data_IF_365059471162
#
_entry.id   IF_365059471162
#
_cell.length_a   1.000
_cell.length_b   1.000
_cell.length_c   1.000
_cell.angle_alpha   90.00
_cell.angle_beta   90.00
_cell.angle_gamma   90.00
#
_symmetry.space_group_name_H-M   'P 1'
#
loop_
_entity.id
_entity.type
_entity.pdbx_description
1 polymer ?
#
# COMPACT_ATOMS: atom_id res chain seq x y z
N UNK A 1 6.29 4.40 0.17
CA UNK A 1 4.97 5.59 -0.39
C UNK A 1 4.88 5.28 -1.71
N UNK A 2 4.16 5.41 -2.48
CA UNK A 2 4.17 5.61 -4.08
C UNK A 2 5.06 5.15 -4.88
N UNK A 3 4.61 3.60 -4.73
CA UNK A 3 5.71 2.28 -5.21
C UNK A 3 5.22 2.45 -6.92
N UNK A 4 4.77 3.22 -8.22
CA UNK A 4 4.36 3.40 -9.07
C UNK A 4 4.93 4.80 -9.40
N UNK A 5 5.76 5.85 -7.82
CA UNK A 5 6.28 7.25 -8.83
C UNK A 5 7.02 6.86 -9.57
N UNK A 6 7.02 8.03 -10.60
CA UNK A 6 7.91 7.98 -11.66
C UNK A 6 9.56 8.08 -11.37
N UNK A 7 9.59 8.52 -10.23
CA UNK A 7 11.21 8.91 -10.05
C UNK A 7 11.57 8.44 -8.34
N UNK A 8 12.30 8.72 -7.80
CA UNK A 8 13.45 8.75 -6.61
C UNK A 8 12.85 6.90 -6.06
N UNK A 9 11.83 6.08 -6.57
CA UNK A 9 10.95 5.26 -6.24
C UNK A 9 12.40 3.85 -6.42
N UNK A 10 12.29 2.60 -5.16
CA UNK A 10 13.10 2.07 -4.35
C UNK A 10 12.97 1.05 -6.10
N UNK A 11 11.78 0.80 -6.93
CA UNK A 11 12.02 -0.27 -7.74
C UNK A 11 12.74 0.51 -8.55
N UNK A 12 12.43 1.96 -9.09
CA UNK A 12 13.24 2.63 -9.97
C UNK A 12 14.49 2.85 -9.95
N UNK A 13 15.13 2.36 -9.31
CA UNK A 13 16.72 3.09 -8.72
C UNK A 13 17.26 1.31 -8.16
N UNK A 14 16.58 0.11 -8.00
CA UNK A 14 16.94 -1.06 -7.84
C UNK A 14 16.30 -2.12 -8.76
N UNK A 15 15.34 -1.71 -9.80
CA UNK A 15 14.81 -2.44 -10.47
C UNK A 15 13.93 -3.65 -9.65
N UNK A 16 13.72 -3.69 -8.25
CA UNK A 16 13.30 -4.63 -7.51
C UNK A 16 12.93 -4.09 -5.71
N UNK A 17 12.44 -5.01 -5.29
CA UNK A 17 12.00 -4.53 -3.79
C UNK A 17 12.91 -5.83 -3.33
N UNK A 18 14.05 -5.22 -2.09
CA UNK A 18 15.28 -6.48 -1.68
C UNK A 18 13.85 -7.25 -0.33
N UNK A 19 14.34 -8.61 -0.46
CA UNK A 19 13.38 -9.05 0.27
C UNK A 19 13.57 -9.79 2.13
N UNK A 20 14.64 -8.92 2.26
CA UNK A 20 15.06 -8.79 3.37
C UNK A 20 14.71 -7.07 3.85
N UNK A 21 14.64 -5.95 3.63
CA UNK A 21 13.97 -4.94 3.61
C UNK A 21 13.37 -4.61 4.96
N UNK A 22 12.03 -5.63 5.16
CA UNK A 22 11.10 -6.43 6.22
C UNK A 22 10.08 -4.96 6.64
N UNK A 23 9.84 -4.43 5.20
CA UNK A 23 8.34 -3.77 4.93
C UNK A 23 7.12 -4.79 5.14
N UNK A 24 6.48 -4.07 5.89
CA UNK A 24 5.05 -4.45 6.32
C UNK A 24 3.68 -4.32 4.85
N UNK A 25 4.47 -4.03 4.05
CA UNK A 25 4.16 -3.10 2.49
C UNK A 25 3.95 -2.07 1.67
N UNK A 26 3.18 -1.94 0.63
CA UNK A 26 4.19 -0.56 -0.30
C UNK A 26 2.53 -0.06 -0.19
N UNK A 27 2.80 1.44 -0.62
CA UNK A 27 1.55 1.90 -1.02
C UNK A 27 1.67 2.23 -2.48
N UNK A 28 0.74 2.41 -2.66
CA UNK A 28 0.08 2.55 -4.55
C UNK A 28 -0.55 3.84 -4.65
N UNK A 29 0.20 4.78 -5.33
CA UNK A 29 -0.62 6.42 -5.80
C UNK A 29 -1.75 6.27 -6.08
N UNK A 30 -2.34 7.66 -5.62
CA UNK A 30 -4.00 7.40 -6.11
C UNK A 30 -4.37 7.30 -7.95
N UNK A 31 -3.08 7.70 -8.43
CA UNK A 31 -3.71 7.34 -9.80
C UNK A 31 -3.17 6.13 -10.43
N UNK A 32 -3.68 5.24 -9.63
CA UNK A 32 -3.77 3.81 -10.44
C UNK A 32 -4.39 2.71 -9.48
N UNK A 33 -5.60 2.46 -9.65
CA UNK A 33 -5.82 1.07 -8.90
C UNK A 33 -4.55 0.00 -8.44
N UNK A 34 -5.16 -0.34 -7.35
CA UNK A 34 -4.11 -1.20 -6.81
C UNK A 34 -4.13 -2.65 -7.56
N UNK A 35 -5.13 -3.17 -8.26
CA UNK A 35 -5.68 -4.12 -9.09
C UNK A 35 -4.52 -4.23 -10.56
N UNK A 36 -4.55 -2.97 -10.99
CA UNK A 36 -3.63 -2.42 -12.47
C UNK A 36 -2.42 -2.55 -11.98
N UNK A 37 -1.87 -1.86 -10.39
CA UNK A 37 -0.50 -1.94 -9.95
C UNK A 37 -0.15 -3.15 -10.22
N UNK A 38 -0.60 -4.46 -9.32
CA UNK A 38 -0.10 -5.61 -9.21
C UNK A 38 -0.20 -6.14 -10.76
N UNK A 39 -0.83 -6.05 -11.47
CA UNK A 39 -0.56 -6.25 -13.06
C UNK A 39 0.52 -5.86 -13.52
N UNK A 40 1.02 -4.52 -13.68
CA UNK A 40 1.55 -3.64 -14.28
C UNK A 40 3.19 -3.53 -13.44
N UNK A 41 3.31 -4.03 -12.06
CA UNK A 41 4.67 -4.02 -11.41
C UNK A 41 4.52 -5.50 -10.78
N UNK A 42 4.95 -6.53 -11.07
CA UNK A 42 5.42 -8.10 -10.48
C UNK A 42 6.30 -8.43 -8.88
N UNK A 43 6.80 -7.15 -8.55
CA UNK A 43 7.64 -6.90 -7.38
C UNK A 43 6.46 -6.68 -6.38
N UNK A 44 5.65 -6.00 -6.21
CA UNK A 44 4.11 -6.07 -5.07
C UNK A 44 3.10 -6.92 -5.39
N UNK A 45 3.49 -7.85 -6.19
CA UNK A 45 2.34 -9.20 -6.26
C UNK A 45 1.82 -9.81 -4.78
N UNK A 46 3.26 -9.80 -4.40
CA UNK A 46 3.24 -10.97 -3.44
C UNK A 46 2.72 -10.33 -1.37
N UNK A 47 3.06 -8.81 -1.91
CA UNK A 47 2.48 -7.70 -0.97
C UNK A 47 1.96 -6.70 -0.84
N UNK A 48 1.20 -6.36 0.68
CA UNK A 48 0.14 -5.75 1.27
C UNK A 48 0.19 -4.55 0.24
N UNK A 49 -0.90 -4.11 -0.35
CA UNK A 49 -0.81 -2.90 -1.30
C UNK A 49 -1.79 -2.07 -0.49
N UNK A 50 -1.40 -0.68 0.26
CA UNK A 50 -2.98 0.29 0.17
C UNK A 50 -2.30 1.55 -0.37
N UNK A 51 -3.36 2.38 -0.27
CA UNK A 51 -3.76 3.93 -1.12
C UNK A 51 -3.61 4.37 0.05
N UNK A 52 -3.66 6.07 -0.05
CA UNK A 52 -3.96 7.27 0.88
C UNK A 52 -3.68 8.19 0.13
N UNK A 53 -4.71 9.02 0.46
CA UNK A 53 -5.09 10.38 -0.27
C UNK A 53 -3.80 11.73 -0.76
N UNK A 54 -2.38 11.34 0.45
CA UNK A 54 -1.05 12.69 0.31
C UNK A 54 -1.86 14.02 0.24
N UNK A 55 -2.42 14.14 1.05
CA UNK A 55 -3.80 15.41 1.12
C UNK A 55 -2.69 16.25 1.28
N UNK A 56 -2.32 17.54 0.76
CA UNK A 56 -1.96 18.65 0.56
C UNK A 56 -3.02 19.77 1.25
N UNK A 57 -3.77 19.87 0.34
CA UNK A 57 -5.22 20.61 0.67
C UNK A 57 -6.52 20.03 1.03
N UNK A 58 -7.49 20.71 2.17
CA UNK A 58 -8.48 19.91 2.75
C UNK A 58 -9.46 19.37 1.72
N UNK A 59 -9.32 19.59 0.55
CA UNK A 59 -10.35 18.94 -0.67
C UNK A 59 -9.65 17.85 -1.04
N UNK A 60 -8.80 17.53 -0.97
CA UNK A 60 -7.95 15.92 -1.15
C UNK A 60 -8.40 15.19 0.08
N UNK A 61 -8.64 15.81 1.26
CA UNK A 61 -8.51 14.69 2.19
C UNK A 61 -9.99 13.27 1.98
N UNK A 62 -8.80 12.25 1.88
CA UNK A 62 -9.87 11.16 1.10
C UNK A 62 -10.12 10.96 -0.06
N UNK A 63 -9.51 11.38 -0.87
CA UNK A 63 -10.18 11.40 -2.76
C UNK A 63 -9.64 9.75 -2.77
N UNK A 64 -9.17 9.02 -2.19
CA UNK A 64 -8.87 7.86 -2.29
C UNK A 64 -8.60 7.35 -0.61
N UNK A 65 -9.06 5.80 -0.27
CA UNK A 65 -9.00 5.35 0.53
C UNK A 65 -8.36 3.94 0.88
N UNK A 66 -7.85 3.02 2.28
CA UNK A 66 -7.63 2.05 2.00
C UNK A 66 -8.87 1.71 3.45
N UNK A 67 -9.51 -0.06 3.20
CA UNK A 67 -10.10 -0.50 3.54
C UNK A 67 -9.58 -1.38 3.81
N UNK A 68 -9.88 -1.43 5.89
CA UNK A 68 -9.68 -2.42 6.22
C UNK A 68 -10.14 -2.81 7.07
N UNK A 69 -10.38 -4.80 7.03
CA UNK A 69 -11.02 -5.79 8.26
C UNK A 69 -10.31 -5.75 9.08
N UNK A 70 -11.15 -5.25 10.50
CA UNK A 70 -10.30 -5.23 12.01
C UNK A 70 -11.43 -5.13 12.93
N UNK A 71 -11.15 -5.80 13.84
CA UNK A 71 -11.87 -5.44 15.24
C UNK A 71 -12.09 -4.28 16.11
N UNK A 72 -11.32 -3.64 16.26
CA UNK A 72 -11.25 -1.92 16.49
C UNK A 72 -10.03 -1.30 15.61
N UNK A 73 -10.45 0.08 15.83
CA UNK A 73 -9.78 1.35 15.00
C UNK A 73 -8.24 1.51 15.93
N UNK A 74 -7.55 0.60 15.83
CA UNK A 74 -6.39 0.21 16.45
C UNK A 74 -4.98 0.30 15.62
N UNK A 75 -4.39 1.04 16.11
CA UNK A 75 -2.35 0.81 15.56
C UNK A 75 -2.04 -0.94 15.57
N UNK A 76 -2.62 -1.77 16.45
CA UNK A 76 -2.70 -2.73 16.55
C UNK A 76 -2.99 -3.54 15.27
N UNK A 77 -4.19 -3.38 15.29
CA UNK A 77 -5.79 -4.10 14.43
C UNK A 77 -4.62 -3.78 12.70
N UNK A 78 -4.38 -2.14 12.56
CA UNK A 78 -4.11 -1.88 10.80
C UNK A 78 -2.57 -2.73 11.08
N UNK A 79 -1.55 -3.25 11.96
CA UNK A 79 -0.26 -3.82 11.43
C UNK A 79 -0.94 -5.75 11.39
N UNK A 80 -2.11 -6.06 12.19
CA UNK A 80 -2.53 -7.42 11.99
C UNK A 80 -2.93 -7.40 10.18
N UNK A 81 -3.68 -6.25 10.06
CA UNK A 81 -4.26 -6.02 8.66
C UNK A 81 -3.35 -6.55 7.90
N UNK A 82 -2.59 -5.26 8.07
CA UNK A 82 -1.11 -5.20 6.91
C UNK A 82 -0.73 -6.77 6.72
N UNK A 83 -0.63 -7.73 8.15
CA UNK A 83 0.31 -9.04 8.07
C UNK A 83 -0.79 -10.18 7.60
N UNK A 84 -1.90 -9.55 7.26
CA UNK A 84 -3.04 -10.65 7.07
C UNK A 84 -3.32 -11.96 8.23
N UNK A 85 -3.07 -11.19 9.02
CA UNK A 85 -3.24 -12.02 10.61
C UNK A 85 -4.27 -12.53 11.19
N UNK A 86 -4.64 -13.39 12.04
CA UNK A 86 -6.15 -13.71 12.70
C UNK A 86 -7.46 -13.36 11.89
N UNK A 87 -7.39 -13.06 10.96
CA UNK A 87 -8.42 -12.95 9.84
C UNK A 87 -9.12 -11.31 9.57
N UNK A 88 -7.91 -10.48 10.01
CA UNK A 88 -7.67 -9.51 9.21
C UNK A 88 -7.19 -8.82 7.98
N UNK A 89 -7.49 -7.92 7.21
CA UNK A 89 -6.99 -7.62 5.98
C UNK A 89 -7.47 -6.01 5.12
N UNK A 90 -6.41 -6.14 4.24
CA UNK A 90 -7.22 -4.72 3.34
C UNK A 90 -7.57 -5.23 2.39
N UNK A 91 -8.87 -4.77 2.35
CA UNK A 91 -10.00 -5.10 1.05
C UNK A 91 -9.51 -3.99 0.05
N UNK A 92 -9.40 -5.12 -1.49
CA UNK A 92 -8.96 -4.92 -2.50
C UNK A 92 -9.87 -4.75 -3.53
#
# INVERSE_FOLDING_TARGET
AHVNRPAFGIIRQLGFIPNNLGIDGVEVSRHISIIEARKKISEIKGLPCVTFSDAHFPDDIGIVWTVFKMAAPSFKEISLALKGKRGRMIEV
#
